data_IF_462574768818
#
_entry.id   IF_462574768818
#
_cell.length_a   1.000
_cell.length_b   1.000
_cell.length_c   1.000
_cell.angle_alpha   90.00
_cell.angle_beta   90.00
_cell.angle_gamma   90.00
#
_symmetry.space_group_name_H-M   'P 1'
#
loop_
_entity.id
_entity.type
_entity.pdbx_description
1 polymer ?
#
# COMPACT_ATOMS: atom_id res chain seq x y z
N UNK A 1 1.56 1.55 11.14
CA UNK A 1 2.51 1.59 12.52
C UNK A 1 3.88 0.87 11.97
N UNK A 2 4.95 1.86 11.82
CA UNK A 2 6.27 1.14 11.39
C UNK A 2 6.46 -0.16 12.68
N UNK A 3 6.91 -1.59 12.35
CA UNK A 3 6.86 -2.56 13.05
C UNK A 3 8.47 -2.49 13.26
N UNK A 4 8.97 -1.95 14.67
CA UNK A 4 10.45 -1.93 14.76
C UNK A 4 10.33 -3.43 15.47
N UNK A 5 11.89 -4.04 16.49
CA UNK A 5 11.59 -5.24 17.37
C UNK A 5 11.16 -4.47 18.99
N UNK A 6 11.22 -3.24 19.03
CA UNK A 6 10.67 -2.87 20.31
C UNK A 6 9.16 -2.99 20.25
N UNK A 7 8.72 -2.57 18.87
CA UNK A 7 6.66 -2.44 19.20
C UNK A 7 6.34 -4.14 18.84
N UNK A 8 7.05 -5.15 19.00
CA UNK A 8 6.97 -6.43 19.14
C UNK A 8 6.55 -6.92 20.50
N UNK A 9 7.17 -6.36 21.57
CA UNK A 9 6.44 -6.47 22.75
C UNK A 9 5.54 -6.11 23.15
N UNK A 10 5.03 -4.75 22.43
CA UNK A 10 4.04 -4.54 22.75
C UNK A 10 2.70 -4.74 22.31
N UNK A 11 3.05 -5.36 20.76
CA UNK A 11 1.78 -6.26 20.14
C UNK A 11 1.94 -7.36 20.80
N UNK A 12 2.64 -8.08 21.27
CA UNK A 12 2.76 -9.57 21.78
C UNK A 12 1.27 -9.14 23.37
N UNK A 13 2.07 -7.83 24.01
CA UNK A 13 1.10 -7.88 25.00
C UNK A 13 -0.37 -7.30 24.86
N UNK A 14 -0.33 -6.73 23.85
CA UNK A 14 -2.15 -6.45 23.26
C UNK A 14 -2.81 -6.92 22.21
N UNK A 15 -2.18 -8.09 21.67
CA UNK A 15 -2.60 -9.98 21.19
C UNK A 15 -3.25 -10.43 22.38
N UNK A 16 -2.50 -10.27 23.72
CA UNK A 16 -1.88 -11.43 24.51
C UNK A 16 -3.28 -12.01 25.29
N UNK A 17 -4.44 -12.28 24.97
CA UNK A 17 -5.05 -13.30 25.59
C UNK A 17 -5.95 -14.18 24.38
N UNK A 18 -6.14 -13.81 23.50
CA UNK A 18 -6.46 -15.20 22.59
C UNK A 18 -5.58 -16.20 21.76
N UNK A 19 -3.98 -15.72 21.52
CA UNK A 19 -3.10 -16.58 20.70
C UNK A 19 -2.36 -16.98 21.45
N UNK A 20 -2.55 -17.88 22.22
CA UNK A 20 -0.84 -18.63 23.07
C UNK A 20 0.04 -19.33 22.26
N UNK A 21 0.28 -19.07 21.10
CA UNK A 21 0.66 -19.48 19.84
C UNK A 21 2.14 -18.31 19.56
N UNK A 22 1.73 -17.11 19.98
CA UNK A 22 2.29 -15.71 19.54
C UNK A 22 3.41 -15.88 20.70
N UNK A 23 3.14 -16.52 22.00
CA UNK A 23 4.60 -16.05 22.85
C UNK A 23 5.82 -17.59 22.65
N UNK A 24 5.37 -18.07 21.17
CA UNK A 24 6.23 -19.11 20.78
C UNK A 24 7.21 -18.26 19.92
N UNK A 25 7.07 -17.02 19.22
CA UNK A 25 7.67 -15.93 18.44
C UNK A 25 8.92 -15.76 19.13
N UNK A 26 10.42 -15.79 18.57
CA UNK A 26 11.36 -15.55 19.05
C UNK A 26 11.80 -14.30 18.29
N UNK A 27 12.83 -13.67 18.43
CA UNK A 27 13.42 -12.85 17.42
C UNK A 27 14.12 -13.44 16.16
N UNK A 28 14.31 -14.42 16.55
CA UNK A 28 14.96 -15.56 15.18
C UNK A 28 13.81 -15.47 14.48
N UNK A 29 12.35 -15.63 14.61
CA UNK A 29 11.18 -15.82 13.86
C UNK A 29 10.98 -14.49 12.93
N UNK A 30 10.84 -13.82 14.17
CA UNK A 30 10.66 -11.90 13.21
C UNK A 30 11.47 -11.84 12.50
N UNK A 31 12.75 -11.94 12.66
CA UNK A 31 14.10 -12.01 11.47
C UNK A 31 13.53 -12.24 10.76
N UNK A 32 13.21 -13.72 10.61
CA UNK A 32 12.90 -14.35 9.62
C UNK A 32 11.77 -13.99 8.29
N UNK A 33 10.88 -13.78 9.64
CA UNK A 33 9.72 -13.50 8.80
C UNK A 33 9.86 -12.11 7.78
N UNK A 34 10.81 -10.87 8.65
CA UNK A 34 10.93 -9.95 7.68
C UNK A 34 11.78 -10.06 6.48
N UNK A 35 12.31 -11.33 6.09
CA UNK A 35 13.15 -11.56 5.30
C UNK A 35 12.05 -11.97 4.22
N UNK A 36 11.18 -13.10 4.74
CA UNK A 36 10.18 -13.49 4.06
C UNK A 36 9.21 -12.51 3.61
N UNK A 37 8.90 -11.23 4.09
CA UNK A 37 8.13 -10.40 3.86
C UNK A 37 8.43 -9.88 3.37
N UNK A 38 9.32 -9.17 2.88
CA UNK A 38 10.60 -8.66 1.94
C UNK A 38 10.62 -9.76 0.53
N UNK A 39 10.44 -10.44 0.40
CA UNK A 39 11.08 -11.21 -0.65
C UNK A 39 9.20 -11.55 -1.62
N UNK A 40 8.43 -11.68 -0.63
CA UNK A 40 6.85 -11.80 -0.89
C UNK A 40 6.28 -10.95 -1.46
N UNK A 41 7.35 -9.44 -1.32
CA UNK A 41 6.93 -7.89 -1.80
C UNK A 41 5.86 -7.52 -0.96
N UNK A 42 5.77 -8.09 0.19
CA UNK A 42 5.19 -7.42 1.20
C UNK A 42 5.32 -6.04 1.76
N UNK A 43 6.94 -5.82 1.45
CA UNK A 43 7.12 -4.50 1.74
C UNK A 43 8.63 -4.51 1.79
N UNK A 44 9.32 -3.53 2.03
CA UNK A 44 10.96 -3.36 1.66
C UNK A 44 11.64 -3.56 3.08
N UNK A 45 12.68 -3.78 3.19
CA UNK A 45 13.54 -3.51 4.66
C UNK A 45 14.26 -2.44 4.58
N UNK A 46 14.26 -1.66 5.00
CA UNK A 46 15.08 -0.52 6.06
C UNK A 46 15.97 -0.19 7.21
N UNK A 47 16.78 -0.63 7.38
CA UNK A 47 17.13 -1.25 8.59
C UNK A 47 16.97 -2.10 8.94
N UNK A 48 16.86 -1.90 10.65
CA UNK A 48 15.69 -3.03 11.38
C UNK A 48 14.30 -3.29 10.93
N UNK A 49 13.58 -2.53 10.22
CA UNK A 49 12.02 -2.51 10.05
C UNK A 49 12.04 -2.59 9.07
N UNK A 50 10.53 -3.29 8.54
CA UNK A 50 9.96 -3.64 7.36
C UNK A 50 9.26 -2.52 7.16
N UNK A 51 8.72 -1.86 6.09
CA UNK A 51 8.31 -0.65 5.26
C UNK A 51 6.86 -1.67 4.62
N UNK A 52 5.55 -1.81 4.85
CA UNK A 52 4.80 -2.23 3.93
C UNK A 52 4.67 -1.15 2.71
N UNK A 53 4.39 -2.02 1.51
CA UNK A 53 4.21 -2.14 0.21
C UNK A 53 3.32 -2.55 -0.76
N UNK A 54 2.20 -2.21 -0.84
CA UNK A 54 0.98 -3.24 -1.85
C UNK A 54 1.61 -2.99 -3.02
N UNK A 55 2.83 -2.21 -3.43
CA UNK A 55 3.39 -2.45 -5.04
C UNK A 55 2.61 -3.17 -6.22
N UNK A 56 3.27 -4.90 -5.91
CA UNK A 56 2.96 -6.28 -6.18
C UNK A 56 1.81 -6.38 -6.58
N UNK A 57 1.06 -6.19 -5.33
CA UNK A 57 -0.68 -6.47 -4.98
C UNK A 57 -1.57 -5.60 -5.86
N UNK A 58 -0.94 -4.29 -6.41
CA UNK A 58 -1.50 -3.11 -7.17
C UNK A 58 -1.06 -3.41 -8.24
N UNK A 59 -0.28 -3.67 -9.06
CA UNK A 59 0.35 -4.04 -10.32
C UNK A 59 -0.45 -5.26 -10.64
N UNK A 60 -0.56 -6.40 -10.12
CA UNK A 60 -1.27 -7.54 -10.26
C UNK A 60 -2.83 -6.75 -11.04
N UNK A 61 -3.54 -6.35 -9.57
CA UNK A 61 -4.88 -5.92 -9.51
C UNK A 61 -5.14 -5.15 -10.80
N UNK A 62 -4.25 -4.02 -10.98
CA UNK A 62 -4.20 -3.17 -11.94
C UNK A 62 -4.13 -3.73 -13.52
N UNK A 63 -3.12 -4.86 -13.78
CA UNK A 63 -3.04 -5.95 -14.82
C UNK A 63 -4.16 -6.55 -15.31
N UNK A 64 -4.63 -7.06 -14.80
CA UNK A 64 -5.52 -8.21 -14.77
C UNK A 64 -7.00 -7.50 -14.91
N UNK A 65 -7.65 -6.69 -14.02
CA UNK A 65 -8.81 -6.21 -13.73
C UNK A 65 -9.00 -4.66 -13.80
N UNK A 66 -8.27 -4.21 -14.65
CA UNK A 66 -8.38 -2.60 -14.52
C UNK A 66 -9.26 -2.00 -15.79
N UNK A 67 -9.02 -2.92 -16.43
CA UNK A 67 -9.82 -2.99 -18.46
C UNK A 67 -11.36 -3.36 -18.04
N UNK A 68 -11.88 -3.83 -16.77
CA UNK A 68 -13.49 -4.58 -16.56
C UNK A 68 -14.10 -2.81 -16.49
N UNK A 69 -13.27 -1.93 -16.18
CA UNK A 69 -14.51 -0.85 -15.49
C UNK A 69 -13.49 0.51 -16.34
N UNK A 70 -12.30 0.85 -16.37
CA UNK A 70 -11.49 1.73 -17.64
C UNK A 70 -10.41 1.22 -18.12
N UNK A 71 -9.56 2.40 -19.30
CA UNK A 71 -9.27 2.60 -20.34
C UNK A 71 -8.21 2.70 -19.52
N UNK A 72 -6.56 2.34 -20.10
CA UNK A 72 -5.43 2.54 -20.01
C UNK A 72 -5.04 3.79 -20.85
N UNK A 73 -4.55 4.55 -19.73
CA UNK A 73 -4.04 5.62 -20.22
C UNK A 73 -5.27 7.59 -20.06
N UNK A 74 -6.51 6.36 -20.22
CA UNK A 74 -7.73 7.66 -19.64
C UNK A 74 -7.50 7.98 -18.27
N UNK A 75 -7.56 9.35 -17.96
CA UNK A 75 -7.50 10.09 -16.81
C UNK A 75 -8.88 10.51 -16.13
N UNK A 76 -8.86 9.41 -15.24
CA UNK A 76 -10.42 9.42 -13.84
C UNK A 76 -10.34 10.00 -12.67
N UNK A 77 -11.41 10.32 -11.53
CA UNK A 77 -11.19 10.71 -10.54
C UNK A 77 -11.33 9.60 -9.95
N UNK A 78 -9.94 10.50 -8.79
CA UNK A 78 -9.49 9.22 -7.69
C UNK A 78 -10.63 8.83 -6.82
N UNK A 79 -11.53 9.75 -6.73
CA UNK A 79 -13.13 8.64 -5.64
C UNK A 79 -13.31 7.45 -6.62
N UNK A 80 -13.69 7.44 -8.38
CA UNK A 80 -14.00 6.60 -9.06
C UNK A 80 -12.88 5.14 -8.99
N UNK A 81 -12.19 5.82 -8.97
CA UNK A 81 -10.76 4.68 -8.74
C UNK A 81 -11.20 3.89 -7.55
N UNK A 82 -10.49 4.76 -6.11
CA UNK A 82 -10.96 4.48 -5.10
C UNK A 82 -12.20 3.38 -4.86
N UNK A 83 -13.44 3.91 -5.46
CA UNK A 83 -14.51 2.81 -4.90
C UNK A 83 -14.28 1.09 -5.87
N UNK A 84 -13.46 1.56 -7.18
CA UNK A 84 -13.21 0.26 -7.50
C UNK A 84 -12.39 -0.68 -7.09
N UNK A 85 -11.58 -0.16 -6.36
CA UNK A 85 -10.09 -0.91 -5.71
C UNK A 85 -10.54 -0.90 -4.23
N UNK A 86 -11.78 -0.60 -4.04
CA UNK A 86 -12.54 -1.00 -2.65
C UNK A 86 -13.20 -2.34 -3.01
N UNK A 87 -14.00 -2.66 -4.20
CA UNK A 87 -14.22 -4.16 -4.34
C UNK A 87 -12.99 -4.86 -4.70
N UNK A 88 -12.17 -4.90 -5.32
CA UNK A 88 -10.40 -5.27 -5.15
C UNK A 88 -9.92 -6.01 -4.17
N UNK A 89 -9.69 -4.67 -3.09
CA UNK A 89 -9.08 -5.03 -1.71
C UNK A 89 -10.11 -4.80 -0.31
N UNK A 90 -10.76 -5.80 -0.52
CA UNK A 90 -11.90 -5.65 0.62
C UNK A 90 -11.62 -5.57 1.99
N UNK A 91 -10.27 -6.22 2.34
CA UNK A 91 -9.44 -6.52 3.47
C UNK A 91 -8.97 -4.79 4.12
N UNK A 92 -8.94 -3.77 2.88
CA UNK A 92 -8.36 -2.76 3.11
C UNK A 92 -9.24 -1.27 3.30
N UNK A 93 -9.81 -0.79 4.77
CA UNK A 93 -10.16 0.17 4.87
C UNK A 93 -9.78 1.41 4.41
N UNK A 94 -10.37 1.60 3.15
CA UNK A 94 -10.72 2.72 2.46
C UNK A 94 -11.31 4.14 2.73
N UNK A 95 -10.39 4.91 3.60
CA UNK A 95 -10.92 6.30 4.24
C UNK A 95 -10.42 7.14 3.75
N UNK A 96 -10.93 8.69 4.15
CA UNK A 96 -10.62 9.59 3.40
C UNK A 96 -9.18 9.98 3.20
N UNK A 97 -8.37 9.11 3.91
CA UNK A 97 -6.21 9.09 3.84
C UNK A 97 -6.27 7.68 3.76
N UNK A 98 -5.68 7.39 2.79
CA UNK A 98 -5.28 6.17 2.57
C UNK A 98 -4.42 5.70 3.69
N UNK A 99 -4.17 4.22 4.23
CA UNK A 99 -3.27 3.30 4.80
C UNK A 99 -1.31 3.56 4.34
N UNK A 100 -0.78 3.45 5.09
CA UNK A 100 0.22 3.58 4.77
C UNK A 100 1.04 2.63 3.63
N UNK A 101 0.63 1.15 3.58
CA UNK A 101 1.27 -0.10 2.46
C UNK A 101 0.48 0.78 1.25
N UNK A 102 -0.90 0.86 0.73
CA UNK A 102 -1.78 1.61 0.06
C UNK A 102 -1.02 2.87 -0.68
N UNK A 103 -0.73 3.89 0.02
CA UNK A 103 0.16 4.73 -0.05
C UNK A 103 1.53 5.06 -0.86
N UNK A 104 2.02 3.89 -0.11
CA UNK A 104 3.65 2.98 -0.85
C UNK A 104 3.55 3.11 -1.60
N UNK A 105 2.51 1.66 -2.09
CA UNK A 105 2.28 1.15 -3.39
C UNK A 105 2.25 2.36 -4.34
N UNK A 106 1.02 2.91 -4.31
CA UNK A 106 0.22 3.94 -5.06
C UNK A 106 1.70 4.82 -5.53
N UNK A 107 2.52 5.41 -4.92
CA UNK A 107 3.60 6.09 -4.59
C UNK A 107 5.06 5.80 -5.69
N UNK A 108 4.85 3.97 -5.14
CA UNK A 108 6.22 3.54 -5.66
C UNK A 108 6.07 3.33 -7.39
N UNK A 109 4.25 2.96 -8.05
CA UNK A 109 3.75 2.81 -9.56
C UNK A 109 4.25 4.25 -9.69
N UNK A 110 3.71 5.21 -9.30
CA UNK A 110 3.67 6.74 -10.07
C UNK A 110 5.32 6.89 -10.13
N UNK A 111 6.45 6.99 -9.05
CA UNK A 111 7.93 6.85 -9.37
C UNK A 111 8.06 6.16 -10.86
N UNK A 112 7.37 4.87 -10.22
CA UNK A 112 7.89 4.10 -12.22
C UNK A 112 7.41 4.14 -13.70
N UNK A 113 6.36 5.45 -13.16
CA UNK A 113 5.80 5.80 -14.52
C UNK A 113 4.61 4.80 -14.73
N UNK A 114 4.32 3.91 -14.21
CA UNK A 114 3.36 2.75 -14.47
C UNK A 114 1.55 3.63 -14.06
N UNK A 115 1.82 4.43 -13.26
CA UNK A 115 0.26 5.32 -13.09
C UNK A 115 1.00 6.59 -13.18
N UNK A 116 0.43 7.74 -13.06
CA UNK A 116 0.27 8.85 -12.63
C UNK A 116 -0.73 9.91 -12.06
N UNK A 117 -0.34 10.24 -11.18
CA UNK A 117 -1.01 10.91 -9.84
C UNK A 117 -1.15 11.97 -10.05
N UNK A 118 -2.07 13.05 -10.41
CA UNK A 118 -2.01 14.64 -10.32
C UNK A 118 -3.48 15.10 -9.55
N UNK A 119 -3.32 16.29 -9.00
CA UNK A 119 -3.92 17.17 -7.82
C UNK A 119 -4.66 18.13 -9.33
N UNK A 120 -5.63 18.18 -9.30
CA UNK A 120 -6.74 19.37 -9.31
C UNK A 120 -6.88 19.92 -9.04
N UNK A 121 -7.83 21.39 -9.05
CA UNK A 121 -8.41 21.91 -7.87
C UNK A 121 -9.69 21.99 -8.03
N UNK A 122 -10.51 21.36 -8.57
CA UNK A 122 -11.51 21.36 -9.16
C UNK A 122 -12.20 20.21 -8.34
N UNK A 123 -11.47 19.33 -7.65
CA UNK A 123 -11.58 17.91 -7.09
C UNK A 123 -11.28 17.82 -5.74
N UNK A 124 -12.29 17.04 -4.81
CA UNK A 124 -11.81 16.48 -3.15
C UNK A 124 -10.52 15.60 -3.76
N UNK A 125 -9.51 16.16 -2.67
CA UNK A 125 -8.19 15.18 -3.20
C UNK A 125 -8.86 13.83 -1.67
N UNK A 126 -7.94 12.72 -2.59
CA UNK A 126 -7.86 11.57 -1.42
C UNK A 126 -6.40 12.07 -0.97
N UNK A 127 -6.20 11.99 0.43
CA UNK A 127 -4.94 12.15 0.47
C UNK A 127 -4.27 10.70 0.98
N UNK A 128 -2.95 10.89 0.80
CA UNK A 128 -1.78 9.72 0.81
C UNK A 128 -1.58 9.92 2.47
N UNK A 129 -1.08 8.46 3.04
CA UNK A 129 -0.02 8.93 4.17
C UNK A 129 0.89 9.66 4.32
N UNK A 130 1.01 10.77 5.30
CA UNK A 130 2.18 11.93 5.04
C UNK A 130 3.48 10.98 5.16
N UNK A 131 4.14 10.85 4.37
CA UNK A 131 5.59 10.77 4.84
C UNK A 131 6.49 11.96 4.04
N UNK A 132 7.80 12.51 5.28
CA UNK A 132 8.49 13.34 5.43
C UNK A 132 9.82 13.41 4.28
N UNK A 133 9.65 14.53 3.06
CA UNK A 133 9.89 15.03 2.44
C UNK A 133 9.69 13.68 1.11
N UNK A 134 8.80 13.46 0.69
CA UNK A 134 7.53 13.11 -0.08
C UNK A 134 6.64 14.54 -0.86
N UNK A 135 7.11 14.37 -2.09
CA UNK A 135 6.43 15.45 -3.06
C UNK A 135 4.99 15.12 -3.13
N UNK A 136 4.20 14.33 -3.41
CA UNK A 136 2.99 13.82 -3.51
C UNK A 136 2.45 12.48 -2.15
N UNK A 137 1.41 14.01 -1.57
CA UNK A 137 1.17 14.09 -0.06
C UNK A 137 -0.88 13.58 -0.58
N UNK A 138 -1.51 14.02 -2.09
CA UNK A 138 -2.87 13.52 -2.16
C UNK A 138 -2.88 13.37 -3.95
N UNK A 139 -4.36 12.97 -4.14
CA UNK A 139 -3.89 13.12 -5.63
C UNK A 139 -5.86 13.06 -6.13
N UNK A 140 -6.39 13.68 -6.82
CA UNK A 140 -7.47 13.99 -7.13
C UNK A 140 -7.69 13.30 -8.52
N UNK A 141 -6.65 13.26 -9.22
CA UNK A 141 -6.89 12.36 -10.50
C UNK A 141 -6.06 11.53 -10.81
N UNK A 142 -6.41 10.36 -11.60
CA UNK A 142 -5.64 8.88 -11.78
C UNK A 142 -5.42 8.27 -13.07
N UNK A 143 -4.30 8.21 -13.90
CA UNK A 143 -4.00 7.45 -14.69
C UNK A 143 -3.10 6.31 -15.15
N UNK A 144 -3.81 5.22 -15.77
CA UNK A 144 -2.78 3.77 -15.38
C UNK A 144 -2.44 3.69 -16.69
N UNK A 145 -1.24 3.37 -16.99
CA UNK A 145 -0.35 3.14 -17.98
C UNK A 145 -0.44 2.10 -18.48
N UNK A 146 -0.60 1.64 -20.09
CA UNK A 146 -0.93 0.04 -20.68
C UNK A 146 0.66 -0.51 -20.09
N UNK A 147 1.45 0.89 -19.94
CA UNK A 147 3.02 -0.43 -19.97
C UNK A 147 2.78 -1.14 -18.04
N UNK A 148 2.03 -1.35 -17.59
CA UNK A 148 1.58 -2.13 -16.37
C UNK A 148 1.28 -3.23 -17.28
N UNK A 149 1.37 -3.90 -18.39
CA UNK A 149 0.76 -5.36 -18.82
C UNK A 149 2.20 -6.01 -19.23
N UNK A 150 3.21 -5.10 -18.91
CA UNK A 150 4.48 -5.72 -19.96
C UNK A 150 5.42 -6.02 -18.88
#
# INVERSE_FOLDING_TARGET
RIFSLKSWEGMAKTCGSEVKELSALNENAVLGWRFWAAFLGLGYLSGTMIIPNMKLRLEDILATTYTEKFRYDETILAQDFMLWLSTKLPEVEIESKLPLALSAGLRTLHELGLIKLEMWSDSTPIMLYYVDGDPINGFTHISVKEAINS
#
